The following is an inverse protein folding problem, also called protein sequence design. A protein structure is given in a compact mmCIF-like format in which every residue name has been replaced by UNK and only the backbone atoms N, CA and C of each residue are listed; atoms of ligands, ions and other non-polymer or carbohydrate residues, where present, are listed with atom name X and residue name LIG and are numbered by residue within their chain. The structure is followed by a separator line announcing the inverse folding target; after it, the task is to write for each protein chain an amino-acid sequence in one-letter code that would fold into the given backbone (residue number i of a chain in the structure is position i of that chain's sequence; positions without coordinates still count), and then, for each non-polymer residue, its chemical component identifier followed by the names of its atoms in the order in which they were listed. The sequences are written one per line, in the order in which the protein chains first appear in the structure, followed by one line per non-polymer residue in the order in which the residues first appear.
data_IF_906069466263
#
_entry.id   IF_906069466263
#
_cell.length_a   1.000
_cell.length_b   1.000
_cell.length_c   1.000
_cell.angle_alpha   90.00
_cell.angle_beta   90.00
_cell.angle_gamma   90.00
#
_symmetry.space_group_name_H-M   'P 1'
#
loop_
_entity.id
_entity.type
_entity.pdbx_description
1 polymer ?
#
# COMPACT_ATOMS: atom_id res chain seq x y z
N UNK A 1 -21.26 20.68 30.44
CA UNK A 1 -19.82 20.20 29.35
C UNK A 1 -19.96 22.22 28.78
N UNK A 2 -18.58 22.96 28.88
CA UNK A 2 -18.45 23.93 27.82
C UNK A 2 -18.74 23.81 26.60
N UNK A 3 -18.96 25.42 25.66
CA UNK A 3 -18.65 25.13 24.47
C UNK A 3 -17.45 24.80 23.70
N UNK A 4 -16.59 25.09 24.60
CA UNK A 4 -14.77 24.60 24.02
C UNK A 4 -14.78 23.27 24.31
N UNK A 5 -15.09 22.77 25.20
CA UNK A 5 -15.29 20.95 25.46
C UNK A 5 -16.34 20.04 24.17
N UNK A 6 -17.49 20.93 23.62
CA UNK A 6 -18.32 20.33 23.15
C UNK A 6 -17.34 20.08 21.51
N UNK A 7 -17.09 21.51 21.01
CA UNK A 7 -16.01 21.85 19.96
C UNK A 7 -14.59 21.11 19.82
N UNK A 8 -14.27 20.79 20.71
CA UNK A 8 -13.41 19.77 20.71
C UNK A 8 -13.33 18.38 20.42
N UNK A 9 -14.09 18.20 21.44
CA UNK A 9 -15.00 16.29 21.11
C UNK A 9 -15.26 16.22 19.27
N UNK A 10 -16.22 17.30 18.80
CA UNK A 10 -16.30 17.23 17.12
C UNK A 10 -15.24 17.07 16.22
N UNK A 11 -14.20 17.88 17.02
CA UNK A 11 -12.98 18.25 15.74
C UNK A 11 -12.41 16.74 16.03
N UNK A 12 -12.09 16.27 17.29
CA UNK A 12 -11.79 14.70 17.81
C UNK A 12 -12.47 13.51 17.10
N UNK A 13 -13.54 13.65 17.01
CA UNK A 13 -14.66 12.84 15.71
C UNK A 13 -14.00 12.58 14.53
N UNK A 14 -14.32 14.31 13.85
CA UNK A 14 -13.50 14.41 12.38
C UNK A 14 -12.34 13.78 12.27
N UNK A 15 -11.21 14.15 13.73
CA UNK A 15 -9.92 13.91 13.07
C UNK A 15 -9.45 12.59 13.08
N UNK A 16 -11.02 11.46 13.82
CA UNK A 16 -10.60 9.84 14.02
C UNK A 16 -11.24 9.36 12.40
N UNK A 17 -11.81 10.15 11.58
CA UNK A 17 -12.63 9.52 10.93
C UNK A 17 -11.77 10.23 9.31
N UNK A 18 -11.00 10.95 9.59
CA UNK A 18 -9.73 11.62 8.72
C UNK A 18 -8.43 10.36 8.80
N UNK A 19 -8.02 10.27 9.74
CA UNK A 19 -7.32 8.94 10.86
C UNK A 19 -7.47 7.64 9.72
N UNK A 20 -8.71 7.36 9.85
CA UNK A 20 -9.16 5.84 9.83
C UNK A 20 -8.86 6.08 7.98
N UNK A 21 -9.72 6.88 7.50
CA UNK A 21 -9.45 7.20 6.07
C UNK A 21 -8.08 6.77 5.13
N UNK A 22 -7.40 7.84 5.85
CA UNK A 22 -6.09 8.04 5.39
C UNK A 22 -5.45 6.70 5.86
N UNK A 23 -5.54 5.84 6.83
CA UNK A 23 -4.71 4.56 6.73
C UNK A 23 -5.37 3.77 5.73
N UNK A 24 -6.98 3.66 5.77
CA UNK A 24 -7.50 2.38 5.14
C UNK A 24 -6.96 2.68 3.58
N UNK A 25 -6.69 3.98 2.90
CA UNK A 25 -6.20 4.06 1.80
C UNK A 25 -5.16 3.92 1.47
N UNK A 26 -3.67 4.14 2.88
CA UNK A 26 -2.79 3.42 2.55
C UNK A 26 -2.41 1.65 2.24
N UNK A 27 -3.34 1.55 3.18
CA UNK A 27 -3.07 -0.02 3.27
C UNK A 27 -3.65 -1.07 1.89
N UNK A 28 -5.11 0.29 1.26
CA UNK A 28 -5.56 -0.43 0.06
C UNK A 28 -4.33 -0.55 -0.72
N UNK A 29 -3.48 0.93 -0.68
CA UNK A 29 -2.46 0.78 -1.86
C UNK A 29 -1.66 -0.18 -1.58
N UNK A 30 -0.87 -0.97 0.07
CA UNK A 30 0.43 -1.41 -0.27
C UNK A 30 -0.30 -2.80 -0.33
N UNK A 31 -1.64 -3.34 -0.47
CA UNK A 31 -2.32 -4.16 -0.39
C UNK A 31 -2.14 -4.72 -1.94
N UNK A 32 -2.11 -3.33 -2.94
CA UNK A 32 -1.67 -3.68 -4.90
C UNK A 32 -0.22 -3.64 -4.68
N UNK A 33 -0.01 -2.94 -3.67
CA UNK A 33 2.07 -3.20 -4.06
C UNK A 33 2.29 -5.02 -3.98
N UNK A 34 1.65 -5.02 -2.73
CA UNK A 34 2.18 -6.78 -2.41
C UNK A 34 1.50 -7.55 -3.31
N UNK A 35 0.77 -7.27 -4.06
CA UNK A 35 -0.48 -8.36 -5.14
C UNK A 35 1.11 -8.30 -6.75
N UNK A 36 1.23 -6.92 -7.07
CA UNK A 36 2.35 -6.78 -7.94
C UNK A 36 3.84 -7.50 -7.76
N UNK A 37 3.86 -7.38 -6.35
CA UNK A 37 5.53 -8.01 -6.24
C UNK A 37 5.37 -9.36 -6.26
N UNK A 38 4.30 -10.25 -5.61
CA UNK A 38 3.77 -11.45 -6.13
C UNK A 38 3.69 -12.20 -7.35
N UNK A 39 2.68 -11.09 -8.12
CA UNK A 39 3.20 -11.31 -9.58
C UNK A 39 4.45 -11.40 -10.39
N UNK A 40 5.02 -10.44 -9.67
CA UNK A 40 6.48 -10.30 -10.36
C UNK A 40 7.16 -11.92 -10.21
N UNK A 41 7.26 -12.71 -8.71
CA UNK A 41 8.13 -13.51 -8.53
C UNK A 41 7.23 -14.71 -8.90
N UNK A 42 5.96 -14.84 -9.20
CA UNK A 42 5.35 -15.66 -9.96
C UNK A 42 5.98 -15.84 -11.93
N UNK A 43 5.85 -14.45 -11.84
CA UNK A 43 6.53 -14.24 -13.38
C UNK A 43 7.57 -15.08 -13.70
N UNK A 44 8.42 -14.39 -12.70
CA UNK A 44 10.28 -15.00 -12.20
C UNK A 44 10.48 -16.44 -12.37
N UNK A 45 9.07 -16.89 -11.71
CA UNK A 45 9.69 -18.69 -11.53
C UNK A 45 9.05 -19.18 -12.59
N UNK A 46 7.85 -18.66 -13.58
CA UNK A 46 7.35 -19.29 -14.72
C UNK A 46 8.50 -19.40 -15.97
N UNK A 47 9.33 -17.93 -15.83
CA UNK A 47 10.60 -18.07 -16.70
C UNK A 47 11.69 -18.77 -16.14
N UNK A 48 11.55 -19.20 -15.11
CA UNK A 48 12.54 -20.02 -14.63
C UNK A 48 12.22 -21.69 -14.98
N UNK A 49 11.40 -21.93 -14.53
CA UNK A 49 10.60 -23.34 -15.29
C UNK A 49 10.79 -23.56 -16.74
N UNK A 50 10.49 -22.54 -17.77
CA UNK A 50 10.38 -22.65 -19.44
C UNK A 50 11.98 -23.06 -19.39
N UNK A 51 12.71 -22.35 -19.01
CA UNK A 51 14.37 -22.39 -18.81
C UNK A 51 14.64 -23.58 -19.02
N UNK A 52 14.15 -24.40 -17.68
CA UNK A 52 14.52 -25.50 -17.32
C UNK A 52 13.99 -26.55 -17.92
N UNK A 53 12.97 -26.93 -18.44
CA UNK A 53 12.03 -27.18 -19.34
C UNK A 53 12.75 -27.27 -21.15
N UNK A 54 13.34 -26.05 -21.38
CA UNK A 54 14.04 -26.23 -22.69
C UNK A 54 15.28 -26.89 -22.73
N UNK A 55 16.19 -26.60 -21.30
CA UNK A 55 17.46 -27.45 -21.05
C UNK A 55 17.43 -28.73 -21.24
N UNK A 56 15.97 -29.39 -20.54
CA UNK A 56 15.69 -30.95 -21.18
C UNK A 56 14.75 -31.33 -22.51
N UNK A 57 14.55 -30.56 -23.25
CA UNK A 57 14.11 -30.85 -24.65
C UNK A 57 14.23 -29.65 -25.37
N UNK A 58 15.54 -29.31 -25.96
CA UNK A 58 15.90 -28.80 -26.92
C UNK A 58 15.47 -28.67 -28.56
N UNK A 59 14.40 -29.11 -28.76
CA UNK A 59 13.77 -29.43 -29.79
C UNK A 59 12.25 -28.68 -30.20
N UNK A 60 11.55 -27.69 -28.42
CA UNK A 60 11.13 -26.99 -28.31
C UNK A 60 11.46 -25.59 -28.08
N UNK A 61 12.45 -25.13 -28.77
CA UNK A 61 13.42 -23.61 -28.62
C UNK A 61 12.63 -22.50 -29.12
N UNK A 62 12.06 -22.39 -30.29
CA UNK A 62 11.40 -21.38 -30.80
C UNK A 62 10.24 -21.10 -29.98
N UNK A 63 8.82 -21.86 -29.67
CA UNK A 63 8.15 -21.88 -28.95
C UNK A 63 8.23 -21.07 -27.38
N UNK A 64 9.04 -21.94 -27.15
CA UNK A 64 9.61 -21.28 -25.66
C UNK A 64 10.73 -20.03 -25.65
N UNK A 65 11.35 -19.30 -26.62
CA UNK A 65 12.03 -18.09 -26.88
C UNK A 65 10.79 -16.92 -26.61
N UNK A 66 9.91 -17.24 -27.31
CA UNK A 66 8.99 -16.85 -27.42
C UNK A 66 7.93 -16.61 -26.14
N UNK A 67 7.35 -17.48 -25.84
CA UNK A 67 6.88 -17.22 -24.24
C UNK A 67 7.68 -16.97 -23.21
N UNK A 68 9.06 -16.75 -23.07
CA UNK A 68 10.25 -16.52 -22.13
C UNK A 68 9.98 -14.35 -22.56
N UNK A 69 9.97 -14.23 -23.79
CA UNK A 69 9.95 -12.82 -24.14
C UNK A 69 8.47 -11.91 -23.70
N UNK A 70 7.19 -13.13 -23.68
CA UNK A 70 5.89 -12.42 -23.06
C UNK A 70 6.05 -12.53 -21.73
N UNK A 71 6.88 -13.46 -20.93
CA UNK A 71 7.01 -13.21 -19.46
C UNK A 71 7.65 -12.13 -19.57
N UNK A 72 8.70 -11.67 -20.69
CA UNK A 72 9.87 -10.61 -20.13
C UNK A 72 8.79 -8.80 -19.89
N UNK A 73 7.63 -8.98 -20.85
CA UNK A 73 7.29 -8.04 -21.19
C UNK A 73 5.93 -7.84 -19.96
N UNK A 74 5.17 -9.10 -20.07
CA UNK A 74 4.53 -8.45 -18.33
C UNK A 74 5.20 -8.28 -17.63
N UNK A 75 6.33 -8.76 -16.88
CA UNK A 75 7.40 -8.20 -15.77
C UNK A 75 7.71 -7.18 -16.17
N UNK A 76 8.08 -6.49 -17.30
CA UNK A 76 8.15 -4.84 -17.08
C UNK A 76 7.47 -4.19 -17.04
N UNK A 77 5.98 -4.76 -17.22
CA UNK A 77 4.69 -3.66 -16.83
C UNK A 77 4.40 -3.88 -16.13
N UNK A 78 4.34 -4.68 -15.04
CA UNK A 78 4.34 -5.24 -13.48
C UNK A 78 5.51 -4.32 -12.53
N UNK A 79 6.81 -4.31 -13.14
CA UNK A 79 7.43 -3.33 -12.53
C UNK A 79 7.59 -1.66 -12.61
N UNK A 80 6.71 -1.54 -13.95
CA UNK A 80 6.65 -0.19 -13.87
C UNK A 80 5.29 0.65 -13.04
N UNK A 81 4.22 -0.97 -12.41
CA UNK A 81 3.10 -0.43 -12.03
C UNK A 81 3.64 -0.39 -10.75
N UNK A 82 4.64 -1.56 -10.32
CA UNK A 82 4.76 -1.25 -9.26
C UNK A 82 5.81 -0.01 -8.50
N UNK A 83 5.97 0.36 -9.27
CA UNK A 83 7.06 1.48 -9.44
C UNK A 83 5.80 3.13 -9.35
N UNK A 84 4.85 2.85 -9.75
CA UNK A 84 3.74 3.82 -9.46
C UNK A 84 3.36 3.97 -8.15
N UNK A 85 2.96 2.31 -8.53
CA UNK A 85 2.13 2.49 -6.73
C UNK A 85 3.47 2.79 -5.61
N UNK A 86 4.53 2.27 -5.55
CA UNK A 86 5.16 2.95 -4.78
C UNK A 86 5.54 4.31 -4.29
N UNK A 87 5.38 5.27 -5.39
CA UNK A 87 5.55 6.43 -5.06
C UNK A 87 3.69 7.02 -4.77
N UNK A 88 3.05 6.50 -5.16
CA UNK A 88 1.80 6.56 -4.75
C UNK A 88 1.71 6.12 -3.00
N UNK A 89 2.38 5.15 -2.85
CA UNK A 89 2.35 4.70 -1.40
C UNK A 89 3.18 6.20 -0.21
N UNK A 90 4.41 6.26 -1.16
CA UNK A 90 5.08 7.02 -0.13
C UNK A 90 4.41 8.67 0.14
N UNK A 91 3.46 9.02 -1.30
CA UNK A 91 2.49 10.07 -0.82
C UNK A 91 1.77 10.15 0.42
N UNK A 92 0.74 8.95 0.23
CA UNK A 92 -0.02 8.42 1.05
C UNK A 92 0.43 8.12 2.77
N UNK A 93 1.59 7.73 2.66
CA UNK A 93 2.16 7.88 3.96
C UNK A 93 2.63 8.98 4.77
N UNK A 94 2.57 10.02 4.50
CA UNK A 94 3.00 11.31 4.63
C UNK A 94 1.46 11.68 5.45
N UNK A 95 1.03 12.13 4.44
CA UNK A 95 -0.72 11.64 5.08
C UNK A 95 -1.40 11.36 6.24
N UNK A 96 -1.29 10.01 6.12
CA UNK A 96 -1.47 9.08 7.16
C UNK A 96 -0.70 9.42 8.25
N UNK A 97 -0.04 9.36 8.62
CA UNK A 97 1.40 10.25 9.29
C UNK A 97 0.71 11.74 10.05
N UNK A 98 0.04 12.57 8.99
CA UNK A 98 -0.22 14.03 9.45
C UNK A 98 -1.56 13.77 10.20
N UNK A 99 -2.74 12.67 9.25
CA UNK A 99 -3.62 12.38 9.93
C UNK A 99 -3.63 11.79 11.40
N UNK A 100 -2.92 11.04 11.66
CA UNK A 100 -2.40 10.37 12.99
C UNK A 100 -1.99 11.36 14.03
N UNK A 101 -0.90 12.08 14.08
CA UNK A 101 -0.07 13.17 14.54
C UNK A 101 -1.58 13.71 14.89
N UNK A 102 -2.22 14.35 14.26
CA UNK A 102 -3.50 15.16 14.40
C UNK A 102 -4.43 14.95 15.03
N UNK A 103 -5.29 13.92 14.94
CA UNK A 103 -5.83 12.66 15.76
C UNK A 103 -5.55 12.93 17.16
N UNK A 104 -4.11 12.14 17.19
CA UNK A 104 -3.82 12.33 18.80
C UNK A 104 -3.03 13.59 19.13
N UNK A 105 -3.16 14.44 18.68
CA UNK A 105 -2.93 16.13 19.57
C UNK A 105 -4.23 16.37 20.02
N UNK A 106 -5.37 16.35 19.32
CA UNK A 106 -6.62 16.40 19.77
C UNK A 106 -7.31 15.84 20.98
N UNK A 107 -7.01 14.11 20.74
CA UNK A 107 -7.15 13.00 22.15
C UNK A 107 -6.49 13.84 22.70
N UNK A 108 -4.97 14.42 23.13
CA UNK A 108 -4.19 14.80 24.27
C UNK A 108 -5.08 15.92 24.95
N UNK A 109 -5.63 16.77 23.83
CA UNK A 109 -6.25 18.24 24.14
C UNK A 109 -7.65 18.11 24.93
N UNK A 110 -8.28 16.71 24.02
CA UNK A 110 -9.55 16.27 24.83
C UNK A 110 -9.61 15.80 26.28
N UNK A 111 -8.68 14.98 26.55
CA UNK A 111 -8.24 14.61 27.57
C UNK A 111 -7.89 15.45 28.89
N UNK A 112 -7.32 16.81 28.82
CA UNK A 112 -6.87 18.03 29.56
C UNK A 112 -7.86 18.65 29.46
N UNK A 113 -9.10 18.65 28.78
CA UNK A 113 -10.28 19.57 29.41
C UNK A 113 -10.92 18.77 30.00
N UNK A 114 -11.29 17.29 29.90
CA UNK A 114 -11.97 16.63 30.91
C UNK A 114 -11.43 17.33 32.26
N UNK A 115 -12.81 17.49 33.17
CA UNK A 115 -12.07 17.77 34.45
C UNK A 115 -11.98 16.70 35.53
N UNK A 116 -10.44 16.72 35.94
CA UNK A 116 -9.78 15.56 36.62
C UNK A 116 -10.96 15.53 37.41
N UNK A 117 -11.72 14.27 37.72
CA UNK A 117 -12.19 13.78 38.66
C UNK A 117 -11.51 13.24 39.74
N UNK A 118 -11.16 13.80 40.87
CA UNK A 118 -10.77 13.92 41.85
C UNK A 118 -9.01 13.44 41.94
#
# INVERSE_FOLDING_TARGET
MTRRAARLRGLLELARMQREAALAELAALRAREAVATARIEALEAQAHAARVALAGDPGAGVMTDRFLDALATQRSATLADRAALKKEVAGCQAEAARAVGRHDVLEKLAAREEPRRR
#
